data_IF_221359713391
#
_entry.id   IF_221359713391
#
_cell.length_a   1.000
_cell.length_b   1.000
_cell.length_c   1.000
_cell.angle_alpha   90.00
_cell.angle_beta   90.00
_cell.angle_gamma   90.00
#
_symmetry.space_group_name_H-M   'P 1'
#
loop_
_entity.id
_entity.type
_entity.pdbx_description
1 polymer ?
#
# COMPACT_ATOMS: atom_id res chain seq x y z
N UNK A 1 30.40 0.24 15.81
CA UNK A 1 30.19 0.19 14.12
C UNK A 1 29.08 1.09 13.76
N UNK A 2 28.99 1.91 13.01
CA UNK A 2 28.08 2.53 12.29
C UNK A 2 27.56 1.18 11.11
N UNK A 3 26.24 0.79 11.08
CA UNK A 3 26.00 -0.18 10.58
C UNK A 3 25.79 0.67 9.25
N UNK A 4 26.43 -0.51 8.48
CA UNK A 4 25.78 0.29 6.92
C UNK A 4 25.05 0.31 6.41
N UNK A 5 24.40 0.47 4.79
CA UNK A 5 22.97 0.06 4.42
C UNK A 5 22.41 -1.43 4.22
N UNK A 6 21.72 -1.65 4.68
CA UNK A 6 20.71 -2.86 4.49
C UNK A 6 19.80 -2.59 2.91
N UNK A 7 20.67 -3.77 2.35
CA UNK A 7 20.12 -3.88 0.68
C UNK A 7 19.89 -4.79 0.85
N UNK A 8 18.15 -4.78 0.15
CA UNK A 8 17.74 -6.59 0.08
C UNK A 8 16.95 -6.55 -1.58
N UNK A 9 17.01 -7.62 -2.28
CA UNK A 9 16.11 -7.78 -3.38
C UNK A 9 14.63 -7.87 -3.35
N UNK A 10 13.72 -7.28 -3.91
CA UNK A 10 12.88 -7.74 -3.84
C UNK A 10 11.84 -8.96 -3.47
N UNK A 11 12.61 -9.71 -4.51
CA UNK A 11 11.95 -11.72 -3.98
C UNK A 11 12.35 -11.76 -2.52
N UNK A 12 12.88 -11.28 -2.05
CA UNK A 12 13.60 -11.76 -0.51
C UNK A 12 12.14 -11.03 0.48
N UNK A 13 11.53 -10.41 0.32
CA UNK A 13 10.30 -9.80 0.98
C UNK A 13 9.30 -10.95 0.62
N UNK A 14 8.54 -11.62 1.47
CA UNK A 14 7.29 -12.32 1.49
C UNK A 14 6.31 -11.65 0.87
N UNK A 15 5.57 -11.95 -0.06
CA UNK A 15 4.47 -11.81 -1.06
C UNK A 15 3.07 -11.18 0.09
N UNK A 16 1.95 -10.73 0.38
CA UNK A 16 1.01 -11.17 0.98
C UNK A 16 -0.29 -10.59 0.02
N UNK A 17 -1.10 -11.19 0.08
CA UNK A 17 -2.53 -11.40 -0.11
C UNK A 17 -2.93 -10.18 0.93
N UNK A 18 -3.01 -9.09 0.32
CA UNK A 18 -3.72 -7.83 1.39
C UNK A 18 -5.10 -7.67 0.93
N UNK A 19 -5.71 -7.42 -0.13
CA UNK A 19 -7.39 -8.00 -0.64
C UNK A 19 -7.35 -8.81 -1.50
N UNK A 20 -8.39 -9.43 -1.58
CA UNK A 20 -9.26 -10.05 -2.51
C UNK A 20 -10.52 -9.53 -3.02
N UNK A 21 -10.85 -9.98 -4.48
CA UNK A 21 -12.49 -9.69 -5.09
C UNK A 21 -12.87 -10.95 -5.97
N UNK A 22 -13.64 -11.14 -5.75
CA UNK A 22 -14.09 -12.47 -6.47
C UNK A 22 -15.33 -11.28 -7.35
N UNK A 23 -15.61 -11.83 -8.83
CA UNK A 23 -16.66 -11.65 -9.58
C UNK A 23 -17.55 -12.89 -9.95
N UNK A 24 -18.74 -12.66 -10.06
CA UNK A 24 -19.61 -13.14 -10.18
C UNK A 24 -19.56 -14.62 -11.74
N UNK A 25 -18.55 -13.89 -12.68
CA UNK A 25 -18.42 -15.04 -13.41
C UNK A 25 -16.83 -15.95 -13.11
N UNK A 26 -16.44 -15.84 -11.78
CA UNK A 26 -15.77 -16.57 -11.04
C UNK A 26 -14.11 -16.18 -11.37
N UNK A 27 -13.87 -14.92 -11.91
CA UNK A 27 -12.40 -15.10 -11.88
C UNK A 27 -12.54 -13.78 -10.40
N UNK A 28 -11.19 -13.80 -9.86
CA UNK A 28 -10.47 -13.25 -8.74
C UNK A 28 -9.53 -11.93 -9.79
N UNK A 29 -9.55 -11.13 -8.22
CA UNK A 29 -8.75 -10.16 -8.67
C UNK A 29 -7.82 -9.90 -7.18
N UNK A 30 -6.86 -9.75 -6.73
CA UNK A 30 -6.29 -9.50 -5.82
C UNK A 30 -5.23 -8.31 -5.77
N UNK A 31 -5.30 -7.91 -4.35
CA UNK A 31 -3.37 -6.84 -4.20
C UNK A 31 -2.68 -7.55 -3.41
N UNK A 32 -1.24 -7.88 -4.41
CA UNK A 32 -0.28 -8.68 -3.23
C UNK A 32 0.58 -7.33 -3.01
N UNK A 33 0.71 -7.45 -1.84
CA UNK A 33 1.83 -6.06 -1.51
C UNK A 33 3.28 -7.18 -0.67
N UNK A 34 4.33 -6.39 -0.82
CA UNK A 34 5.78 -6.60 -0.25
C UNK A 34 6.11 -5.25 0.67
N UNK A 35 5.87 -5.82 1.83
CA UNK A 35 6.35 -4.45 2.88
C UNK A 35 7.82 -4.71 3.05
N UNK A 36 8.33 -3.30 2.45
CA UNK A 36 9.96 -3.25 2.35
C UNK A 36 10.19 -2.65 3.65
N UNK A 37 9.89 -1.69 3.94
CA UNK A 37 10.64 -0.83 5.46
C UNK A 37 8.95 -1.23 6.37
N UNK A 38 9.06 -1.43 7.02
CA UNK A 38 8.20 -0.80 8.51
C UNK A 38 9.08 -0.42 9.79
N UNK A 39 8.71 1.35 10.02
CA UNK A 39 9.01 1.90 10.99
C UNK A 39 7.76 2.17 12.09
N UNK A 40 7.84 2.76 12.92
CA UNK A 40 7.17 3.60 13.63
C UNK A 40 6.21 4.40 12.71
N UNK A 41 6.94 5.44 12.38
CA UNK A 41 6.73 6.46 11.24
C UNK A 41 7.15 6.72 10.29
N UNK A 42 7.87 5.75 9.49
CA UNK A 42 7.75 5.38 8.07
C UNK A 42 7.34 4.03 7.74
N UNK A 43 6.74 3.38 6.90
CA UNK A 43 6.34 2.63 6.07
C UNK A 43 6.68 2.57 4.55
N UNK A 44 7.77 1.25 3.45
CA UNK A 44 7.31 1.89 2.31
C UNK A 44 6.90 0.19 1.87
N UNK A 45 6.26 0.06 0.66
CA UNK A 45 6.03 -0.89 0.49
C UNK A 45 5.93 -1.42 -1.39
N UNK A 46 5.77 -2.12 -1.51
CA UNK A 46 5.49 -2.61 -3.25
C UNK A 46 3.73 -3.41 -3.33
N UNK A 47 3.43 -2.78 -4.39
CA UNK A 47 2.03 -3.56 -4.61
C UNK A 47 2.16 -4.11 -5.93
N UNK A 48 1.71 -4.98 -6.30
CA UNK A 48 0.99 -5.65 -7.54
C UNK A 48 -0.59 -5.93 -7.35
N UNK A 49 -1.40 -5.53 -8.00
CA UNK A 49 -2.40 -5.13 -8.40
C UNK A 49 -2.54 -5.60 -9.57
N UNK A 50 -3.87 -7.07 -9.40
CA UNK A 50 -4.26 -7.84 -10.92
C UNK A 50 -4.97 -6.86 -11.70
N UNK A 51 -5.60 -7.12 -12.74
CA UNK A 51 -6.39 -5.99 -13.71
C UNK A 51 -7.80 -6.35 -12.77
N UNK A 52 -8.07 -4.78 -13.23
CA UNK A 52 -9.32 -4.85 -12.69
C UNK A 52 -9.78 -4.66 -10.92
N UNK A 53 -8.63 -4.98 -10.28
CA UNK A 53 -8.52 -4.52 -8.68
C UNK A 53 -9.17 -3.22 -8.37
N UNK A 54 -10.17 -3.47 -7.74
CA UNK A 54 -10.45 -2.09 -6.94
C UNK A 54 -10.59 -2.07 -5.12
N UNK A 55 -10.27 -1.34 -5.07
CA UNK A 55 -10.48 -1.08 -3.63
C UNK A 55 -11.03 0.18 -3.03
N UNK A 56 -10.90 0.45 -1.45
CA UNK A 56 -12.01 1.36 -1.38
C UNK A 56 -11.34 3.07 -1.35
N UNK A 57 -12.08 4.12 -1.25
CA UNK A 57 -11.78 5.48 -0.61
C UNK A 57 -10.94 5.34 0.75
N UNK A 58 -10.00 5.41 1.11
CA UNK A 58 -9.02 5.31 1.90
C UNK A 58 -8.10 6.96 1.83
N UNK A 59 -7.47 6.99 3.37
CA UNK A 59 -6.58 7.53 3.91
C UNK A 59 -5.54 7.15 5.03
N UNK A 60 -4.56 7.89 4.66
CA UNK A 60 -2.96 7.06 6.13
C UNK A 60 -3.67 8.76 7.21
N UNK A 61 -2.82 8.10 8.31
CA UNK A 61 -2.21 9.50 8.94
C UNK A 61 -1.03 9.88 8.88
N UNK A 62 0.13 9.33 7.65
CA UNK A 62 1.30 9.75 7.53
C UNK A 62 0.90 10.38 6.04
N UNK A 63 1.92 11.33 5.54
CA UNK A 63 2.33 12.14 4.01
C UNK A 63 2.43 10.51 3.23
N UNK A 64 1.63 10.00 2.48
CA UNK A 64 1.81 8.72 1.52
C UNK A 64 2.48 8.80 -0.21
N UNK A 65 2.95 9.08 -0.32
CA UNK A 65 3.62 8.99 -1.76
C UNK A 65 3.21 7.68 -2.67
N UNK A 66 2.92 7.61 -3.33
CA UNK A 66 2.76 6.39 -4.23
C UNK A 66 3.12 7.18 -6.32
N UNK A 67 3.82 5.86 -6.39
CA UNK A 67 4.93 6.34 -7.58
C UNK A 67 4.27 4.60 -8.37
N UNK A 68 3.75 4.80 -9.72
CA UNK A 68 3.12 3.61 -10.21
C UNK A 68 4.10 3.39 -11.54
N UNK A 69 4.83 2.29 -10.94
CA UNK A 69 5.87 1.45 -11.51
C UNK A 69 5.11 0.79 -13.22
N UNK A 70 4.59 0.24 -13.11
CA UNK A 70 3.92 -0.04 -14.40
C UNK A 70 2.55 0.17 -14.27
N UNK A 71 1.82 -0.40 -15.75
CA UNK A 71 0.16 -0.32 -15.76
C UNK A 71 -0.11 1.06 -15.56
N UNK A 72 -1.66 1.26 -15.16
CA UNK A 72 -2.01 2.09 -14.89
C UNK A 72 -3.51 2.09 -13.42
N UNK A 73 -3.29 2.91 -12.59
CA UNK A 73 -4.50 3.18 -11.93
C UNK A 73 -5.45 4.50 -11.96
N UNK A 74 -6.29 3.70 -11.75
CA UNK A 74 -7.47 5.31 -11.50
C UNK A 74 -7.97 5.41 -10.56
N UNK A 75 -7.53 6.75 -9.91
CA UNK A 75 -8.09 7.26 -8.47
C UNK A 75 -9.16 8.65 -8.75
N UNK A 76 -10.14 7.81 -8.07
CA UNK A 76 -11.23 8.96 -8.30
C UNK A 76 -11.50 9.08 -9.45
N UNK A 77 -11.62 10.35 -10.29
CA UNK A 77 -11.79 10.42 -11.78
C UNK A 77 -10.27 10.43 -12.33
N UNK A 78 -8.76 10.80 -12.17
CA UNK A 78 -7.86 10.51 -12.22
C UNK A 78 -7.34 9.50 -12.50
N UNK A 79 -6.99 9.24 -14.33
CA UNK A 79 -5.77 8.22 -14.64
C UNK A 79 -4.51 8.24 -14.65
N UNK A 80 -3.95 7.76 -13.71
CA UNK A 80 -2.42 7.33 -13.56
C UNK A 80 -2.17 6.53 -14.49
N UNK A 81 -0.85 6.57 -15.01
CA UNK A 81 -0.25 5.72 -15.76
C UNK A 81 1.20 5.48 -15.22
N UNK A 82 1.92 4.60 -15.81
CA UNK A 82 3.54 4.57 -15.12
C UNK A 82 4.44 5.78 -15.58
N UNK A 83 4.98 5.79 -14.63
CA UNK A 83 5.56 7.43 -14.18
C UNK A 83 4.76 8.16 -13.97
N UNK A 84 3.74 7.79 -13.17
CA UNK A 84 2.90 8.79 -12.41
C UNK A 84 3.62 8.84 -10.75
N UNK A 85 3.65 10.20 -10.46
CA UNK A 85 3.89 10.37 -9.19
C UNK A 85 2.69 11.05 -8.21
N UNK A 86 1.81 10.31 -7.37
CA UNK A 86 0.90 11.11 -6.31
C UNK A 86 1.10 11.01 -5.44
N UNK A 87 0.42 12.02 -4.97
CA UNK A 87 1.05 12.98 -3.21
C UNK A 87 -0.05 13.03 -2.60
N UNK A 88 -0.58 12.30 -1.80
CA UNK A 88 -1.58 12.53 -0.38
C UNK A 88 -1.00 12.76 0.74
N UNK A 89 -2.07 14.18 1.31
CA UNK A 89 -1.47 14.59 2.46
C UNK A 89 -1.98 14.01 3.68
N UNK A 90 -1.42 13.60 4.61
CA UNK A 90 -1.67 13.37 5.97
C UNK A 90 -3.47 13.72 5.85
N UNK A 91 -4.33 12.91 6.36
CA UNK A 91 -5.92 12.89 6.72
C UNK A 91 -6.68 13.08 5.31
N UNK A 92 -6.10 13.14 3.79
CA UNK A 92 -6.60 13.62 2.66
C UNK A 92 -7.53 11.65 2.78
N UNK A 93 -8.28 11.51 2.15
CA UNK A 93 -8.93 10.29 1.34
C UNK A 93 -9.26 10.26 0.24
N UNK A 94 -8.55 9.52 -0.27
CA UNK A 94 -8.40 9.18 -2.03
C UNK A 94 -9.20 7.71 -2.64
N UNK A 95 -9.84 7.98 -3.35
CA UNK A 95 -10.39 7.08 -3.98
C UNK A 95 -11.41 7.00 -4.57
N UNK A 96 -12.27 5.93 -5.42
CA UNK A 96 -11.66 4.81 -5.43
C UNK A 96 -10.52 4.04 -6.44
N UNK A 97 -9.91 3.08 -5.82
CA UNK A 97 -8.98 3.41 -6.70
C UNK A 97 -8.86 2.02 -7.40
N UNK A 98 -8.75 1.96 -8.83
CA UNK A 98 -9.27 0.70 -9.64
C UNK A 98 -8.00 0.43 -10.45
N UNK A 99 -7.30 -0.41 -11.02
CA UNK A 99 -6.59 -0.61 -11.50
C UNK A 99 -7.12 -0.94 -13.22
N UNK A 100 -6.03 -0.47 -13.91
CA UNK A 100 -6.48 -0.64 -15.41
C UNK A 100 -6.13 -2.10 -16.02
N UNK A 101 -6.47 -2.36 -17.24
CA UNK A 101 -7.05 -3.79 -17.87
C UNK A 101 -5.88 -4.43 -17.83
N UNK A 102 -4.35 -4.21 -17.72
CA UNK A 102 -3.19 -4.91 -17.55
C UNK A 102 -2.82 -5.05 -15.91
N UNK A 103 -3.90 -4.68 -14.77
CA UNK A 103 -3.33 -4.29 -13.69
C UNK A 103 -2.57 -3.14 -13.50
N UNK A 104 -1.65 -2.94 -12.56
CA UNK A 104 -0.33 -2.24 -12.47
C UNK A 104 0.36 -2.62 -10.61
N UNK A 105 1.97 -1.86 -11.13
CA UNK A 105 2.36 -1.99 -10.09
C UNK A 105 3.07 -0.39 -9.60
N UNK A 106 2.53 -0.76 -8.03
CA UNK A 106 3.05 0.19 -6.96
C UNK A 106 4.05 0.54 -6.52
N UNK A 107 4.73 1.60 -6.12
CA UNK A 107 5.84 2.19 -5.10
C UNK A 107 4.97 2.38 -3.98
N UNK A 108 4.71 2.48 -2.48
CA UNK A 108 3.92 3.02 -1.56
C UNK A 108 5.35 3.56 -0.82
N UNK A 109 5.12 5.18 0.09
CA UNK A 109 5.64 5.12 1.21
C UNK A 109 4.88 6.15 1.77
N UNK A 110 4.78 6.06 2.95
CA UNK A 110 3.89 6.57 4.58
C UNK A 110 5.01 6.87 5.00
N UNK A 111 4.86 8.82 5.08
CA UNK A 111 6.16 9.28 6.36
C UNK A 111 5.00 9.33 7.36
N UNK A 112 4.51 8.62 8.39
CA UNK A 112 4.36 8.93 9.62
C UNK A 112 3.53 7.46 9.70
N UNK A 113 2.44 7.20 10.21
CA UNK A 113 1.80 6.35 11.18
C UNK A 113 1.20 5.93 9.60
N UNK A 114 1.39 4.51 9.28
CA UNK A 114 0.90 3.81 8.08
C UNK A 114 -0.40 3.17 8.66
N UNK A 115 -1.19 3.26 9.44
CA UNK A 115 -2.95 3.32 9.59
C UNK A 115 -3.93 3.57 8.40
N UNK A 116 -4.14 2.44 8.28
CA UNK A 116 -5.10 3.18 6.72
C UNK A 116 -6.38 3.66 7.58
N UNK A 117 -7.39 4.44 7.23
CA UNK A 117 -8.98 5.26 7.94
C UNK A 117 -9.76 5.22 6.52
N UNK A 118 -10.79 4.99 6.95
CA UNK A 118 -12.25 5.31 5.95
C UNK A 118 -13.14 5.63 7.11
N UNK A 119 -14.51 5.96 6.20
CA UNK A 119 -15.60 6.56 6.70
C UNK A 119 -16.83 5.14 6.67
N UNK A 120 -17.76 5.11 7.20
CA UNK A 120 -18.66 4.25 6.75
C UNK A 120 -19.35 4.53 5.39
N UNK A 121 -19.46 5.32 5.03
CA UNK A 121 -19.57 6.48 3.48
C UNK A 121 -18.75 5.82 2.06
N UNK A 122 -17.65 5.93 2.77
CA UNK A 122 -16.40 5.20 1.95
C UNK A 122 -16.82 3.52 1.72
N UNK A 123 -16.59 2.87 2.92
CA UNK A 123 -17.12 1.56 2.58
C UNK A 123 -18.30 0.96 2.20
N UNK A 124 -20.23 2.20 2.29
CA UNK A 124 -20.77 2.25 1.63
C UNK A 124 -20.66 2.21 -0.37
N UNK A 125 -19.62 3.21 -0.62
CA UNK A 125 -19.85 3.74 -1.77
C UNK A 125 -18.43 2.12 -1.99
N UNK A 126 -18.06 2.07 -1.65
CA UNK A 126 -17.12 0.60 -1.75
C UNK A 126 -17.67 -0.48 -2.11
N UNK A 127 -18.96 -0.59 -1.74
CA UNK A 127 -19.89 -2.04 -1.39
C UNK A 127 -20.55 -2.19 -2.86
N UNK A 128 -21.25 -1.26 -3.16
CA UNK A 128 -21.82 -0.46 -4.31
C UNK A 128 -21.26 -0.51 -5.34
N UNK A 129 -19.60 0.09 -5.98
CA UNK A 129 -18.87 0.03 -6.58
C UNK A 129 -19.01 -1.72 -6.93
N UNK A 130 -18.66 -2.33 -6.19
CA UNK A 130 -18.30 -4.04 -6.17
C UNK A 130 -19.33 -4.23 -6.77
N UNK A 131 -21.03 -4.02 -6.43
CA UNK A 131 -22.18 -4.54 -7.09
C UNK A 131 -22.36 -4.46 -8.23
N UNK A 132 -22.03 -2.83 -8.99
CA UNK A 132 -21.97 -2.47 -10.28
C UNK A 132 -21.22 -3.47 -11.39
N UNK A 133 -19.58 -3.87 -10.62
CA UNK A 133 -18.74 -4.44 -11.16
C UNK A 133 -19.24 -6.00 -11.20
N UNK A 134 -20.06 -6.50 -10.43
CA UNK A 134 -20.71 -7.96 -10.14
C UNK A 134 -19.73 -8.57 -9.56
N UNK A 135 -18.79 -7.82 -8.03
CA UNK A 135 -17.85 -8.19 -7.61
C UNK A 135 -18.03 -8.24 -5.83
N UNK A 136 -17.57 -8.97 -5.26
CA UNK A 136 -17.88 -8.94 -3.59
C UNK A 136 -16.24 -9.03 -3.10
N UNK A 137 -16.24 -8.56 -2.12
CA UNK A 137 -14.23 -8.74 -1.13
C UNK A 137 -14.80 -10.03 -0.31
N UNK A 138 -13.76 -10.73 -0.46
CA UNK A 138 -13.21 -11.58 0.11
C UNK A 138 -12.30 -11.86 1.65
N UNK A 139 -12.62 -12.35 2.57
CA UNK A 139 -11.58 -12.24 3.50
C UNK A 139 -10.28 -13.44 2.95
N UNK A 140 -9.26 -12.45 3.39
CA UNK A 140 -7.73 -13.01 3.56
C UNK A 140 -6.97 -13.28 4.10
N UNK A 141 -6.18 -14.27 4.25
CA UNK A 141 -5.32 -14.93 5.44
C UNK A 141 -5.05 -13.53 6.08
N UNK A 142 -4.84 -13.77 7.35
CA UNK A 142 -3.92 -12.65 8.13
C UNK A 142 -2.65 -12.85 7.58
N UNK A 143 -1.91 -11.45 7.46
CA UNK A 143 -0.51 -10.80 6.87
C UNK A 143 0.23 -12.24 7.85
N UNK A 144 0.61 -13.06 7.20
CA UNK A 144 2.30 -13.97 7.95
C UNK A 144 3.32 -13.00 7.67
N UNK A 145 4.04 -12.95 8.79
CA UNK A 145 5.35 -12.59 9.24
C UNK A 145 5.46 -11.10 9.07
N UNK A 146 4.57 -10.39 9.35
CA UNK A 146 4.76 -9.02 9.47
C UNK A 146 5.71 -8.76 11.03
N UNK A 147 5.75 -9.04 11.74
CA UNK A 147 7.07 -9.61 12.87
C UNK A 147 8.25 -9.78 11.99
N UNK A 148 8.57 -10.44 11.14
CA UNK A 148 10.02 -10.60 10.74
C UNK A 148 10.42 -9.35 10.17
N UNK A 149 9.90 -8.30 10.06
CA UNK A 149 10.33 -6.75 8.95
C UNK A 149 10.19 -5.97 10.11
N UNK A 150 10.10 -5.95 11.02
CA UNK A 150 10.29 -4.85 12.03
C UNK A 150 11.41 -4.97 12.34
N UNK A 151 12.72 -3.94 11.78
CA UNK A 151 14.12 -3.78 11.92
C UNK A 151 14.42 -4.01 12.86
N UNK A 152 14.81 -4.60 13.67
CA UNK A 152 15.17 -4.49 14.71
C UNK A 152 15.54 -3.64 15.52
N UNK A 153 14.86 -2.66 15.88
CA UNK A 153 14.70 -1.28 16.68
C UNK A 153 16.09 -1.66 17.86
N UNK A 154 16.39 -2.59 18.37
CA UNK A 154 17.48 -2.68 19.14
C UNK A 154 18.86 -2.81 18.76
N UNK A 155 18.96 -2.72 17.37
CA UNK A 155 20.62 -2.90 16.32
C UNK A 155 20.25 -1.17 16.08
N UNK A 156 19.31 -0.70 15.69
CA UNK A 156 19.92 0.84 15.42
C UNK A 156 20.48 2.00 16.20
N UNK A 157 21.87 2.19 16.63
CA UNK A 157 22.23 3.14 17.09
C UNK A 157 21.00 4.55 17.71
N UNK A 158 21.20 4.63 18.84
CA UNK A 158 20.35 5.73 19.30
C UNK A 158 20.76 7.20 18.83
N UNK A 159 20.25 7.65 18.48
CA UNK A 159 20.93 9.27 18.10
C UNK A 159 21.48 9.70 19.35
N UNK A 160 22.60 10.16 18.84
CA UNK A 160 24.31 10.39 19.27
C UNK A 160 24.01 11.95 19.90
N UNK A 161 24.00 11.69 21.54
CA UNK A 161 23.53 12.50 22.65
C UNK A 161 24.66 13.31 22.21
N UNK A 162 25.57 13.60 21.36
CA UNK A 162 26.72 14.66 21.17
C UNK A 162 26.72 15.26 20.24
N UNK A 163 25.67 15.09 19.42
CA UNK A 163 25.86 15.83 17.76
C UNK A 163 25.02 17.28 18.23
N UNK A 164 25.39 18.03 19.02
CA UNK A 164 25.15 19.54 19.44
C UNK A 164 26.08 20.01 20.05
N UNK A 165 27.37 20.60 19.28
CA UNK A 165 28.46 21.94 19.72
C UNK A 165 29.53 21.17 18.13
N UNK A 166 29.14 22.49 17.85
CA UNK A 166 29.79 22.84 16.62
C UNK A 166 29.20 23.49 15.57
#
# INVERSE_FOLDING_TARGET
>A
MIGGPIIRHLDEFPENEVVRIEYEDGRSSSILERFLTILPNFVSFYNRWDPGMMSLKHGHRGDHVVFVLEGEVTIGDQLCRKGSHIFLMHGDRFGPWIAGPQGCELLGIIAGEGGAFWSDQDMTDYRDLLARHGAKQIAVPRLQNVAAWKVRRDSLPGPDPEGGKG
#
